data_IF_032907718734
#
_entry.id   IF_032907718734
#
_cell.length_a   1.000
_cell.length_b   1.000
_cell.length_c   1.000
_cell.angle_alpha   90.00
_cell.angle_beta   90.00
_cell.angle_gamma   90.00
#
_symmetry.space_group_name_H-M   'P 1'
#
loop_
_entity.id
_entity.type
_entity.pdbx_description
1 polymer ?
#
# COMPACT_ATOMS: atom_id res chain seq x y z
N UNK A 1 6.91 16.99 -16.76
CA UNK A 1 5.55 16.23 -17.13
C UNK A 1 5.44 14.59 -15.78
N UNK A 2 5.10 15.00 -15.17
CA UNK A 2 4.75 13.61 -14.09
C UNK A 2 5.11 12.49 -14.55
N UNK A 3 5.54 11.60 -14.93
CA UNK A 3 5.74 10.09 -15.21
C UNK A 3 5.24 8.81 -14.85
N UNK A 4 3.87 9.29 -13.77
CA UNK A 4 3.09 8.59 -12.49
C UNK A 4 1.45 8.83 -12.50
N UNK A 5 0.86 8.34 -11.88
CA UNK A 5 -0.63 8.74 -12.39
C UNK A 5 -0.86 8.19 -10.47
N UNK A 6 -0.84 9.54 -10.16
CA UNK A 6 -1.87 9.37 -8.75
C UNK A 6 -3.70 9.43 -8.86
N UNK A 7 -4.18 7.67 -8.57
CA UNK A 7 -5.79 7.53 -8.34
C UNK A 7 -5.95 8.04 -7.30
N UNK A 8 -6.75 9.34 -7.18
CA UNK A 8 -7.36 9.59 -5.52
C UNK A 8 -8.66 9.25 -5.40
N UNK A 9 -8.36 8.42 -4.59
CA UNK A 9 -10.04 7.76 -3.37
C UNK A 9 -10.23 8.62 -2.67
N UNK A 10 -11.58 9.35 -2.77
CA UNK A 10 -12.37 10.27 -2.29
C UNK A 10 -12.34 10.07 -0.85
N UNK A 11 -12.96 8.65 -0.94
CA UNK A 11 -12.78 7.86 0.43
C UNK A 11 -12.16 7.99 1.43
N UNK A 12 -10.96 8.19 1.39
CA UNK A 12 -9.69 8.16 2.26
C UNK A 12 -9.94 9.52 2.74
N UNK A 13 -9.73 9.55 4.27
CA UNK A 13 -9.68 11.01 5.00
C UNK A 13 -8.07 11.76 4.51
N UNK A 14 -8.27 12.81 4.88
CA UNK A 14 -7.15 13.87 3.90
C UNK A 14 -6.45 13.39 4.87
N UNK A 15 -6.09 13.35 5.90
CA UNK A 15 -4.37 12.94 6.79
C UNK A 15 -4.27 11.49 6.28
N UNK A 16 -5.34 10.94 5.89
CA UNK A 16 -4.69 9.37 5.85
C UNK A 16 -3.99 9.66 3.66
N UNK A 17 -4.18 10.59 3.35
CA UNK A 17 -4.10 10.96 2.20
C UNK A 17 -2.39 12.00 1.87
N UNK A 18 -2.57 12.18 3.16
CA UNK A 18 -1.09 13.29 3.25
C UNK A 18 0.01 12.05 3.72
N UNK A 19 -0.12 11.13 4.56
CA UNK A 19 0.46 9.90 4.23
C UNK A 19 1.02 9.19 2.92
N UNK A 20 -0.01 9.13 2.76
CA UNK A 20 0.41 8.14 1.16
C UNK A 20 0.99 8.95 0.43
N UNK A 21 1.28 10.45 0.53
CA UNK A 21 1.93 11.25 -0.21
C UNK A 21 3.31 11.73 -0.06
N UNK A 22 3.73 10.96 1.15
CA UNK A 22 4.31 11.05 1.82
C UNK A 22 5.31 9.89 1.32
N UNK A 23 4.73 8.59 1.47
CA UNK A 23 5.07 7.59 1.13
C UNK A 23 5.55 7.56 -0.55
N UNK A 24 4.70 8.02 -1.43
CA UNK A 24 5.05 8.34 -2.71
C UNK A 24 6.26 8.64 -3.00
N UNK A 25 5.61 10.09 -2.23
CA UNK A 25 7.19 10.63 -2.37
C UNK A 25 8.53 10.16 -1.80
N UNK A 26 8.48 9.78 -0.65
CA UNK A 26 9.95 9.50 -0.24
C UNK A 26 10.37 7.99 -0.13
N UNK A 27 9.25 7.00 -0.46
CA UNK A 27 9.48 5.66 -0.04
C UNK A 27 9.43 4.94 -2.13
N UNK A 28 9.21 5.97 -2.43
CA UNK A 28 8.94 5.91 -4.08
C UNK A 28 8.56 3.96 -4.42
N UNK A 29 7.44 4.24 -3.95
CA UNK A 29 7.07 2.71 -4.29
C UNK A 29 6.67 2.90 -5.99
N UNK A 30 6.07 1.42 -6.98
CA UNK A 30 5.70 1.39 -8.11
C UNK A 30 3.70 1.33 -7.75
N UNK A 31 3.51 1.13 -6.44
CA UNK A 31 2.20 1.02 -6.34
C UNK A 31 1.72 0.60 -5.30
N UNK A 32 0.58 1.45 -4.55
CA UNK A 32 0.20 1.78 -3.72
C UNK A 32 -1.21 0.84 -3.51
N UNK A 33 -1.81 -0.39 -3.00
CA UNK A 33 -2.84 -0.83 -2.74
C UNK A 33 -3.92 -0.52 -1.55
N UNK A 34 -5.10 0.38 -1.29
CA UNK A 34 -5.57 -0.36 -0.13
C UNK A 34 -6.47 -1.21 0.21
N UNK A 35 -6.29 -1.91 0.95
CA UNK A 35 -7.49 -3.76 1.24
C UNK A 35 -7.72 -3.81 2.63
N UNK A 36 -8.63 -4.77 2.54
CA UNK A 36 -9.00 -5.13 3.55
C UNK A 36 -10.04 -4.48 4.18
N UNK A 37 -10.25 -4.00 5.35
CA UNK A 37 -11.98 -3.41 5.89
C UNK A 37 -12.17 -2.25 5.43
N UNK A 38 -11.14 -1.76 5.12
CA UNK A 38 -10.68 -0.33 5.09
C UNK A 38 -11.35 0.07 3.17
N UNK A 39 -10.96 -0.94 2.86
CA UNK A 39 -11.38 -0.64 1.46
C UNK A 39 -12.51 -1.52 1.25
N UNK A 40 -13.12 -2.50 1.86
CA UNK A 40 -14.23 -3.51 1.30
C UNK A 40 -16.03 -3.17 2.17
N UNK A 41 -15.59 -1.61 3.06
CA UNK A 41 -16.50 -1.22 3.80
C UNK A 41 -17.01 -1.44 4.78
N UNK A 42 -16.07 -2.44 5.63
CA UNK A 42 -16.57 -2.73 6.44
C UNK A 42 -15.87 -2.31 8.01
N UNK A 43 -15.32 -1.27 7.62
CA UNK A 43 -14.51 -0.99 8.96
C UNK A 43 -15.04 -0.05 9.89
N UNK A 44 -14.05 -0.20 11.18
CA UNK A 44 -14.75 0.39 12.48
C UNK A 44 -13.66 1.84 12.81
N UNK A 45 -14.15 2.97 13.61
CA UNK A 45 -13.05 3.54 13.90
C UNK A 45 -11.28 2.99 14.56
N UNK A 46 -11.66 1.81 14.87
CA UNK A 46 -10.36 0.79 15.21
C UNK A 46 -9.64 0.30 14.36
N UNK A 47 -10.34 0.10 13.20
CA UNK A 47 -9.98 -0.64 12.32
C UNK A 47 -8.14 0.08 11.53
N UNK A 48 -7.30 -0.53 11.63
CA UNK A 48 -6.23 -0.30 10.72
C UNK A 48 -6.66 -0.42 9.08
N UNK A 49 -5.64 0.89 8.60
CA UNK A 49 -5.21 0.88 7.41
C UNK A 49 -4.55 -0.25 6.55
N UNK A 50 -4.89 -1.49 5.89
CA UNK A 50 -4.00 -2.28 5.46
C UNK A 50 -3.64 -1.28 3.66
N UNK A 51 -1.78 -1.42 3.64
CA UNK A 51 -1.38 -1.13 2.50
C UNK A 51 -0.56 -2.20 1.75
N UNK A 52 -0.95 -2.52 0.74
CA UNK A 52 0.20 -3.33 -0.23
C UNK A 52 0.60 -2.48 -0.92
N UNK A 53 1.67 -2.78 -1.30
CA UNK A 53 3.34 -2.07 -1.65
C UNK A 53 3.76 -3.32 -2.83
N UNK A 54 4.07 -2.36 -3.94
CA UNK A 54 5.08 -3.04 -4.77
C UNK A 54 6.43 -2.06 -4.85
N UNK A 55 7.78 -2.12 -4.57
CA UNK A 55 9.02 -2.16 -5.00
C UNK A 55 9.85 -2.99 -4.73
N UNK A 56 10.71 -2.42 -5.87
CA UNK A 56 12.13 -2.98 -6.70
C UNK A 56 12.54 -2.92 -5.32
N UNK A 57 13.06 -4.04 -4.16
CA UNK A 57 13.84 -3.42 -3.07
C UNK A 57 14.22 -5.06 -2.97
N UNK A 58 15.36 -5.06 -1.89
CA UNK A 58 15.48 -6.45 -0.91
C UNK A 58 15.45 -6.20 0.56
N UNK A 59 16.45 -7.16 1.42
CA UNK A 59 15.66 -7.35 2.66
C UNK A 59 14.66 -8.51 3.27
N UNK A 60 14.56 -8.55 4.38
CA UNK A 60 13.14 -9.02 4.97
C UNK A 60 11.74 -7.95 5.03
N UNK A 61 10.58 -8.55 5.38
CA UNK A 61 9.60 -7.95 5.08
C UNK A 61 9.48 -7.27 6.02
N UNK A 62 10.15 -7.42 7.52
CA UNK A 62 10.20 -6.46 8.52
C UNK A 62 10.89 -5.34 8.04
N UNK A 63 11.95 -5.67 7.78
CA UNK A 63 13.09 -4.13 7.37
C UNK A 63 12.38 -3.47 6.33
N UNK A 64 11.61 -4.31 5.37
CA UNK A 64 10.83 -3.15 4.48
C UNK A 64 9.42 -2.38 4.93
N UNK A 65 8.99 -3.26 6.06
CA UNK A 65 8.03 -2.29 6.63
C UNK A 65 8.72 -1.19 7.49
N UNK A 66 9.94 -1.38 8.06
CA UNK A 66 10.57 -0.23 8.83
C UNK A 66 10.64 0.81 8.00
N UNK A 67 10.97 0.47 6.64
CA UNK A 67 11.97 1.36 5.73
C UNK A 67 9.96 2.45 5.01
N UNK A 68 9.03 1.53 5.25
CA UNK A 68 8.21 2.69 4.71
C UNK A 68 7.82 3.31 6.20
N UNK A 69 7.51 2.55 7.51
CA UNK A 69 7.67 4.06 8.49
C UNK A 69 8.63 5.08 8.44
N UNK A 70 9.88 5.06 8.08
CA UNK A 70 10.87 6.34 7.94
C UNK A 70 10.59 6.90 6.90
N UNK A 71 9.85 6.91 6.09
CA UNK A 71 9.38 7.67 4.94
C UNK A 71 8.13 8.72 4.88
N UNK A 72 7.36 8.30 6.22
CA UNK A 72 6.39 9.17 7.10
C UNK A 72 6.57 9.85 8.56
N UNK A 73 5.98 10.89 8.51
CA UNK A 73 6.55 11.85 9.49
C UNK A 73 4.86 11.66 10.89
N UNK A 74 3.70 11.41 10.58
CA UNK A 74 2.68 10.91 11.40
C UNK A 74 2.74 9.79 11.68
N UNK A 75 3.02 8.90 12.79
CA UNK A 75 2.54 7.27 13.22
C UNK A 75 1.71 7.92 14.36
N UNK A 76 0.64 8.59 14.21
CA UNK A 76 -0.76 8.09 15.16
C UNK A 76 -2.04 7.21 14.53
N UNK A 77 -1.66 7.22 13.15
CA UNK A 77 -2.63 6.57 12.37
C UNK A 77 -2.54 5.16 12.61
N UNK A 78 -3.09 3.82 12.77
CA UNK A 78 -2.49 2.83 12.82
C UNK A 78 -2.58 2.34 11.38
N UNK A 79 -1.29 1.52 10.54
CA UNK A 79 -1.61 0.93 9.11
C UNK A 79 -0.69 -0.30 9.53
N UNK A 80 -1.03 -0.88 8.56
CA UNK A 80 0.02 -2.13 8.46
C UNK A 80 0.50 -2.03 6.85
N UNK A 81 1.73 -2.44 7.00
CA UNK A 81 2.19 -2.41 5.14
C UNK A 81 2.80 -3.63 4.82
N UNK A 82 2.66 -3.86 3.71
CA UNK A 82 3.02 -4.84 2.92
C UNK A 82 3.69 -4.82 1.66
N UNK A 83 4.69 -5.35 1.49
CA UNK A 83 5.83 -4.28 0.61
C UNK A 83 6.44 -5.57 -0.23
N UNK A 84 5.80 -6.20 -1.28
CA UNK A 84 6.53 -7.22 -2.25
C UNK A 84 6.96 -6.52 -3.55
N UNK A 85 7.91 -7.22 -3.84
CA UNK A 85 9.10 -6.82 -5.22
C UNK A 85 7.94 -7.27 -6.09
N UNK A 86 8.64 -7.03 -7.69
CA UNK A 86 7.75 -7.32 -9.13
C UNK A 86 8.15 -8.90 -9.26
N UNK A 87 9.21 -9.38 -8.59
CA UNK A 87 9.65 -10.17 -9.04
C UNK A 87 8.28 -11.61 -7.87
N UNK A 88 8.53 -10.92 -6.75
CA UNK A 88 7.61 -11.63 -5.96
C UNK A 88 6.23 -12.28 -6.44
N UNK A 89 5.51 -10.34 -6.94
CA UNK A 89 4.52 -10.83 -7.58
C UNK A 89 4.04 -11.30 -8.63
N UNK A 90 5.28 -11.52 -9.66
CA UNK A 90 5.15 -12.27 -10.44
C UNK A 90 4.65 -13.84 -10.20
N UNK A 91 5.64 -14.47 -8.67
CA UNK A 91 5.98 -15.29 -8.19
C UNK A 91 4.61 -15.84 -7.77
N UNK A 92 3.91 -14.98 -6.90
CA UNK A 92 1.99 -15.40 -6.36
C UNK A 92 1.80 -15.71 -7.47
N UNK A 93 1.58 -14.35 -8.48
CA UNK A 93 0.40 -14.86 -9.36
C UNK A 93 0.28 -16.32 -10.19
N UNK A 94 2.19 -17.01 -10.07
CA UNK A 94 1.91 -18.12 -10.81
C UNK A 94 1.34 -19.07 -9.73
N UNK A 95 1.31 -18.75 -8.71
CA UNK A 95 1.29 -19.81 -7.58
C UNK A 95 -0.12 -19.87 -7.16
N UNK A 96 -0.97 -18.77 -7.99
CA UNK A 96 -2.40 -18.22 -7.53
C UNK A 96 -2.99 -18.13 -6.61
N UNK A 97 -1.67 -17.55 -5.91
CA UNK A 97 -2.00 -16.53 -3.98
C UNK A 97 -3.56 -16.05 -4.09
N UNK A 98 -3.92 -16.76 -3.14
CA UNK A 98 -5.57 -15.94 -2.59
C UNK A 98 -4.95 -14.73 -2.08
N UNK A 99 -4.12 -14.43 -0.97
CA UNK A 99 -3.40 -13.56 -0.99
C UNK A 99 -3.64 -12.23 -2.04
N UNK A 100 -3.12 -12.57 -2.91
CA UNK A 100 -2.53 -11.26 -3.90
C UNK A 100 -3.94 -11.20 -4.71
N UNK A 101 -5.07 -11.96 -5.21
CA UNK A 101 -5.91 -12.39 -5.69
C UNK A 101 -7.20 -11.52 -4.38
N UNK A 102 -7.30 -11.48 -3.63
CA UNK A 102 -7.69 -10.69 -2.54
C UNK A 102 -7.53 -9.27 -3.01
N UNK A 103 -5.86 -9.18 -3.34
CA UNK A 103 -5.56 -7.57 -3.70
C UNK A 103 -5.99 -6.99 -4.37
N UNK A 104 -6.46 -7.78 -5.61
CA UNK A 104 -6.41 -7.27 -6.52
C UNK A 104 -7.89 -7.24 -7.44
N UNK A 105 -8.88 -8.38 -6.59
CA UNK A 105 -10.45 -8.30 -7.13
C UNK A 105 -10.54 -6.83 -5.87
N UNK A 106 -10.23 -6.64 -4.76
CA UNK A 106 -11.57 -6.17 -3.84
C UNK A 106 -10.39 -4.94 -3.10
N UNK A 107 -8.93 -4.99 -3.59
CA UNK A 107 -8.21 -3.48 -3.20
C UNK A 107 -8.52 -2.22 -3.78
N UNK A 108 -8.64 -1.05 -3.38
CA UNK A 108 -8.30 0.00 -4.56
C UNK A 108 -6.95 0.49 -4.38
N UNK A 109 -6.82 0.80 -5.25
CA UNK A 109 -5.50 1.41 -5.80
C UNK A 109 -5.56 3.04 -5.56
N UNK A 110 -4.55 3.55 -4.66
CA UNK A 110 -4.51 4.54 -4.31
C UNK A 110 -3.18 5.33 -5.21
N UNK A 111 -2.56 4.82 -5.44
CA UNK A 111 -0.99 4.96 -6.32
C UNK A 111 -0.72 3.68 -7.64
N UNK A 112 -0.24 4.47 -9.14
CA UNK A 112 -0.09 3.51 -9.59
C UNK A 112 0.99 4.07 -10.45
N UNK A 113 2.17 3.71 -10.67
CA UNK A 113 3.38 4.25 -11.15
C UNK A 113 3.54 3.52 -12.81
#
# INVERSE_FOLDING_TARGET
>A
MDTYTTIMNRAIPKDVQTIVDQIITNYKPQKIVLFGSRAEGHATTDSDYDLFMIKDTSGTIARRQYDVWKSIDNWSIPFDFIVYTPKEVKQANNEKSWFLNQIETKGKILYAN
#
